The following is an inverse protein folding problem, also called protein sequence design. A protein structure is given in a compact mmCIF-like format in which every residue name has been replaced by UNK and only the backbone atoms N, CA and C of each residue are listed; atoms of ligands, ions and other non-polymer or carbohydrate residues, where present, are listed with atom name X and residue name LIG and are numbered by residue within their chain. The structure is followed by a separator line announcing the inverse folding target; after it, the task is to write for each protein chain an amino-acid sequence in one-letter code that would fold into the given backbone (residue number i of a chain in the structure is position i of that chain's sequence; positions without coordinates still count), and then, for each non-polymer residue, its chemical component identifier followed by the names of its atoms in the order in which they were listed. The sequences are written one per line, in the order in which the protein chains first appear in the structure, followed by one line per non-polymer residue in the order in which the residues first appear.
data_IF_499607167814
#
_entry.id   IF_499607167814
#
_cell.length_a   1.000
_cell.length_b   1.000
_cell.length_c   1.000
_cell.angle_alpha   90.00
_cell.angle_beta   90.00
_cell.angle_gamma   90.00
#
_symmetry.space_group_name_H-M   'P 1'
#
loop_
_entity.id
_entity.type
_entity.pdbx_description
1 polymer ?
#
# COMPACT_ATOMS: atom_id res chain seq x y z
N UNK A 1 41.54 24.22 12.17
CA UNK A 1 40.29 23.74 12.47
C UNK A 1 39.55 22.89 11.21
N UNK A 2 39.74 21.43 11.75
CA UNK A 2 39.51 20.54 10.33
C UNK A 2 37.64 20.13 10.60
N UNK A 3 37.23 19.75 9.52
CA UNK A 3 35.86 19.50 9.55
C UNK A 3 35.75 18.34 9.26
N UNK A 4 35.75 17.24 10.07
CA UNK A 4 35.29 15.56 10.05
C UNK A 4 34.08 15.53 9.34
N UNK A 5 34.56 14.98 8.08
CA UNK A 5 33.22 14.21 7.56
C UNK A 5 32.84 13.38 8.17
N UNK A 6 31.41 13.32 8.67
CA UNK A 6 30.79 11.96 8.98
C UNK A 6 30.53 10.90 8.14
N UNK A 7 30.70 10.05 8.49
CA UNK A 7 30.75 8.79 7.74
C UNK A 7 28.93 8.52 7.61
N UNK A 8 28.13 8.39 6.39
CA UNK A 8 26.77 7.94 6.40
C UNK A 8 26.60 7.03 7.39
N UNK A 9 25.28 6.94 7.56
CA UNK A 9 24.82 5.85 8.32
C UNK A 9 24.46 4.25 8.05
N UNK A 10 24.47 3.20 8.28
CA UNK A 10 25.32 2.09 7.91
C UNK A 10 23.92 1.78 6.94
N UNK A 11 22.68 1.99 6.40
CA UNK A 11 21.60 1.92 5.83
C UNK A 11 21.52 2.66 4.76
N UNK A 12 21.91 4.08 4.72
CA UNK A 12 22.83 4.60 3.47
C UNK A 12 23.88 3.86 2.64
N UNK A 13 24.33 2.80 3.22
CA UNK A 13 25.61 1.85 2.26
C UNK A 13 25.07 0.73 1.73
N UNK A 14 23.66 0.01 2.77
CA UNK A 14 23.36 -1.00 1.63
C UNK A 14 21.75 -0.45 0.47
N UNK A 15 21.25 0.70 0.68
CA UNK A 15 20.74 1.14 -0.75
C UNK A 15 21.80 1.93 -1.69
N UNK A 16 22.72 2.28 -1.43
CA UNK A 16 23.41 2.52 -2.32
C UNK A 16 24.35 1.01 -2.96
N UNK A 17 24.67 0.15 -2.29
CA UNK A 17 24.89 -1.34 -2.88
C UNK A 17 24.13 -1.91 -3.49
N UNK A 18 22.69 -1.97 -3.18
CA UNK A 18 21.70 -2.40 -4.14
C UNK A 18 21.26 -1.79 -5.02
N UNK A 19 21.88 -0.34 -5.25
CA UNK A 19 21.93 0.34 -6.82
C UNK A 19 23.18 0.24 -7.69
N UNK A 20 24.15 -0.42 -7.16
CA UNK A 20 25.67 -0.28 -7.29
C UNK A 20 25.31 -2.51 -7.72
N UNK A 21 24.89 -3.27 -7.55
CA UNK A 21 24.37 -4.39 -7.50
C UNK A 21 23.78 -4.04 -8.81
N UNK A 22 22.35 -3.22 -9.01
CA UNK A 22 21.70 -3.09 -10.36
C UNK A 22 22.33 -2.84 -11.04
N UNK A 23 23.49 -1.50 -11.33
CA UNK A 23 24.16 -1.18 -12.10
C UNK A 23 25.49 -2.22 -12.89
N UNK A 24 25.98 -2.90 -11.61
CA UNK A 24 27.28 -4.07 -12.10
C UNK A 24 26.37 -5.29 -13.05
N UNK A 25 24.91 -5.45 -13.13
CA UNK A 25 24.98 -6.58 -14.09
C UNK A 25 24.55 -6.06 -15.32
N UNK A 26 24.77 -5.15 -15.40
CA UNK A 26 24.68 -4.46 -17.29
C UNK A 26 26.29 -4.24 -18.07
N UNK A 27 26.94 -4.96 -17.36
CA UNK A 27 28.05 -5.42 -18.15
C UNK A 27 29.08 -4.66 -18.85
N UNK A 28 30.20 -4.17 -18.72
CA UNK A 28 31.55 -3.46 -18.94
C UNK A 28 31.66 -2.71 -20.33
N UNK A 29 32.04 -1.78 -20.18
CA UNK A 29 33.36 -1.14 -21.20
C UNK A 29 33.89 0.06 -21.00
N UNK A 30 34.97 0.68 -20.59
CA UNK A 30 35.40 2.10 -20.62
C UNK A 30 34.74 2.83 -21.10
N UNK A 31 34.69 4.37 -20.59
CA UNK A 31 35.25 5.72 -21.05
C UNK A 31 33.79 6.50 -21.61
N UNK A 32 33.47 6.90 -20.00
CA UNK A 32 32.06 7.96 -19.74
C UNK A 32 31.77 7.85 -18.86
N UNK A 33 31.12 9.30 -18.50
CA UNK A 33 30.45 9.16 -16.71
C UNK A 33 29.24 8.33 -17.34
N UNK A 34 28.96 7.10 -16.54
CA UNK A 34 28.01 6.72 -16.49
C UNK A 34 26.48 7.32 -17.02
N UNK A 35 25.56 6.89 -18.25
CA UNK A 35 24.46 7.50 -18.70
C UNK A 35 23.62 6.89 -16.88
N UNK A 36 23.19 8.63 -16.34
CA UNK A 36 22.12 8.48 -15.56
C UNK A 36 21.04 6.90 -15.73
N UNK A 37 21.70 5.85 -14.92
CA UNK A 37 20.12 4.85 -15.34
C UNK A 37 19.24 5.24 -14.60
N UNK A 38 18.26 5.85 -15.82
CA UNK A 38 17.03 5.59 -15.29
C UNK A 38 16.64 4.68 -14.58
N UNK A 39 16.31 4.60 -13.32
CA UNK A 39 15.10 3.68 -12.71
C UNK A 39 13.91 3.54 -13.04
N UNK A 40 13.87 2.22 -13.24
CA UNK A 40 12.35 1.73 -13.51
C UNK A 40 11.25 1.65 -12.57
N UNK A 41 9.85 1.91 -12.74
CA UNK A 41 9.29 1.58 -11.78
C UNK A 41 9.05 0.13 -10.90
N UNK A 42 9.47 -0.43 -11.26
CA UNK A 42 9.95 -1.63 -10.87
C UNK A 42 11.07 -1.50 -10.13
N UNK A 43 11.71 -0.94 -10.27
CA UNK A 43 13.12 -0.59 -9.26
C UNK A 43 12.61 0.10 -8.04
N UNK A 44 11.95 0.97 -8.48
CA UNK A 44 11.70 2.02 -7.57
C UNK A 44 10.76 1.30 -6.45
N UNK A 45 10.26 0.31 -7.13
CA UNK A 45 8.66 -0.34 -5.67
C UNK A 45 9.84 -1.16 -4.76
N UNK A 46 10.86 -1.86 -5.47
CA UNK A 46 11.90 -2.68 -4.90
C UNK A 46 12.35 -1.75 -3.88
N UNK A 47 12.94 -0.66 -3.98
CA UNK A 47 14.00 0.53 -3.50
C UNK A 47 13.11 0.85 -2.26
N UNK A 48 12.02 1.19 -2.13
CA UNK A 48 10.99 1.62 -1.41
C UNK A 48 10.33 0.16 -0.16
N UNK A 49 9.94 -0.82 -0.71
CA UNK A 49 9.88 -1.81 -0.32
C UNK A 49 11.14 -2.58 0.55
N UNK A 50 12.30 -2.78 -0.09
CA UNK A 50 14.07 -2.90 0.75
C UNK A 50 13.55 -2.15 1.75
N UNK A 51 13.56 -0.35 1.50
CA UNK A 51 13.82 0.56 2.62
C UNK A 51 12.59 0.04 3.97
N UNK A 52 11.62 -0.50 3.15
CA UNK A 52 10.48 -0.58 4.61
C UNK A 52 11.08 -1.68 5.21
N UNK A 53 11.63 -3.10 5.26
CA UNK A 53 11.62 -4.07 5.94
C UNK A 53 13.09 -4.07 6.61
N UNK A 54 14.00 -2.91 6.28
CA UNK A 54 14.77 -2.64 7.84
C UNK A 54 14.43 -1.61 9.03
N UNK A 55 12.89 -1.39 8.79
CA UNK A 55 11.96 -1.55 10.14
C UNK A 55 11.93 -2.44 10.88
N UNK A 56 11.79 -3.41 9.95
CA UNK A 56 11.47 -5.35 10.88
C UNK A 56 12.60 -5.90 11.51
N UNK A 57 12.50 -6.50 12.96
CA UNK A 57 12.80 -6.72 13.83
C UNK A 57 12.48 -8.13 13.85
N UNK A 58 13.57 -8.81 14.84
CA UNK A 58 13.13 -10.42 14.99
C UNK A 58 12.20 -10.58 16.29
N UNK A 59 11.34 -11.85 16.17
CA UNK A 59 9.97 -11.88 17.05
C UNK A 59 8.91 -11.00 16.78
N UNK A 60 8.51 -10.32 15.55
CA UNK A 60 7.43 -8.70 15.13
C UNK A 60 6.40 -10.26 14.51
N UNK A 61 5.04 -9.37 14.53
CA UNK A 61 4.22 -9.75 14.10
C UNK A 61 4.06 -8.98 13.18
N UNK A 62 3.85 -9.01 11.73
CA UNK A 62 3.69 -7.67 10.21
C UNK A 62 2.08 -8.20 9.85
N UNK A 63 1.62 -6.98 9.54
CA UNK A 63 0.80 -6.64 8.33
C UNK A 63 1.46 -6.93 7.65
N UNK A 64 0.69 -8.19 6.55
CA UNK A 64 1.49 -8.10 4.99
C UNK A 64 0.76 -7.90 3.89
N UNK A 65 0.81 -6.52 3.56
CA UNK A 65 0.40 -5.59 2.19
C UNK A 65 0.12 -6.84 1.19
N UNK A 66 -0.86 -5.67 0.40
CA UNK A 66 -1.16 -5.96 -0.93
C UNK A 66 -0.86 -5.43 -2.20
N UNK A 67 -0.21 -5.84 -3.39
CA UNK A 67 0.31 -5.16 -4.76
C UNK A 67 1.62 -5.36 -4.90
N UNK A 68 1.77 -4.90 -6.41
CA UNK A 68 3.21 -5.11 -6.59
C UNK A 68 3.86 -4.53 -5.90
N UNK A 69 3.84 -3.21 -4.91
CA UNK A 69 5.39 -2.79 -4.27
C UNK A 69 5.37 -3.75 -2.97
N UNK A 70 4.19 -4.17 -2.31
CA UNK A 70 3.89 -4.88 -1.18
C UNK A 70 4.96 -6.39 -1.54
N UNK A 71 4.85 -6.96 -3.06
CA UNK A 71 5.24 -8.10 -2.96
C UNK A 71 6.74 -8.10 -2.76
N UNK A 72 7.53 -6.99 -3.00
CA UNK A 72 9.00 -6.97 -2.93
C UNK A 72 9.03 -7.19 -1.49
N UNK A 73 8.69 -6.68 -0.64
CA UNK A 73 8.67 -6.52 0.52
C UNK A 73 8.55 -8.17 1.26
N UNK A 74 7.51 -8.73 1.14
CA UNK A 74 7.43 -10.18 0.72
C UNK A 74 8.71 -11.06 0.30
N UNK A 75 9.10 -11.02 -0.65
CA UNK A 75 10.41 -11.35 -1.19
C UNK A 75 11.32 -11.32 -0.42
N UNK A 76 11.98 -10.30 -0.12
CA UNK A 76 12.60 -9.81 1.40
C UNK A 76 12.68 -10.14 2.19
N UNK A 77 11.56 -10.33 2.91
CA UNK A 77 10.77 -10.79 4.12
C UNK A 77 11.71 -12.15 4.33
N UNK A 78 10.96 -13.22 3.12
CA UNK A 78 11.09 -14.38 2.61
C UNK A 78 12.79 -15.12 2.67
N UNK A 79 13.75 -13.92 2.09
CA UNK A 79 14.84 -14.00 1.66
C UNK A 79 15.97 -13.62 3.36
N UNK A 80 15.54 -12.98 3.81
CA UNK A 80 16.13 -13.06 5.27
C UNK A 80 15.94 -13.76 6.31
N UNK A 81 14.24 -14.38 6.43
CA UNK A 81 13.85 -15.49 7.34
C UNK A 81 14.84 -16.81 6.56
N UNK A 82 14.85 -17.13 5.31
CA UNK A 82 15.80 -18.14 4.62
C UNK A 82 17.28 -17.98 5.24
N UNK A 83 17.73 -16.53 5.12
CA UNK A 83 19.07 -16.32 6.01
C UNK A 83 19.16 -16.19 7.20
N UNK A 84 17.82 -16.70 7.91
CA UNK A 84 18.48 -16.61 9.57
C UNK A 84 18.43 -15.34 9.94
N UNK A 85 17.96 -14.35 9.62
CA UNK A 85 18.17 -12.97 9.62
C UNK A 85 17.29 -11.98 10.65
N UNK A 86 15.80 -13.22 10.40
CA UNK A 86 14.39 -12.85 11.27
C UNK A 86 13.82 -13.56 11.55
N UNK A 87 14.37 -14.62 12.94
CA UNK A 87 13.76 -15.67 13.50
C UNK A 87 12.35 -14.90 14.34
N UNK A 88 11.55 -16.08 14.28
CA UNK A 88 10.84 -15.46 15.07
C UNK A 88 9.56 -14.38 14.25
N UNK A 89 9.76 -14.20 12.83
CA UNK A 89 8.79 -13.14 12.19
C UNK A 89 7.91 -13.88 11.51
N UNK A 90 6.35 -13.28 11.89
CA UNK A 90 5.40 -14.40 10.96
C UNK A 90 4.33 -12.93 10.88
N UNK A 91 3.25 -13.28 9.96
CA UNK A 91 2.61 -12.18 9.35
C UNK A 91 1.29 -12.56 9.34
N UNK A 92 0.06 -11.68 8.84
CA UNK A 92 -1.03 -11.66 8.87
C UNK A 92 -0.92 -11.06 7.05
N UNK A 93 -1.86 -11.54 6.54
CA UNK A 93 -1.67 -11.68 4.93
C UNK A 93 -3.31 -10.08 4.60
N UNK A 94 -3.14 -9.43 4.30
CA UNK A 94 -4.10 -9.04 4.09
C UNK A 94 -5.22 -9.02 2.63
N UNK A 95 -4.76 -9.90 1.98
CA UNK A 95 -5.48 -10.67 1.12
C UNK A 95 -5.39 -11.84 0.46
N UNK A 96 -6.19 -12.87 -0.12
CA UNK A 96 -5.71 -14.44 -0.12
C UNK A 96 -4.41 -14.42 -1.37
N UNK A 97 -4.45 -13.42 -2.00
CA UNK A 97 -3.48 -13.15 -2.68
C UNK A 97 -2.21 -13.19 -2.25
N UNK A 98 -2.04 -12.22 -1.04
CA UNK A 98 -0.65 -11.61 -0.16
C UNK A 98 -0.38 -13.08 0.54
N UNK A 99 -1.66 -14.11 0.98
CA UNK A 99 -1.72 -15.20 2.01
C UNK A 99 -0.54 -16.50 0.58
N UNK A 100 -0.99 -16.24 -0.40
CA UNK A 100 -0.19 -17.23 -1.19
C UNK A 100 0.99 -17.05 -1.73
N UNK A 101 1.43 -15.71 -1.81
CA UNK A 101 2.40 -15.10 -1.91
C UNK A 101 3.62 -15.20 -0.94
N UNK A 102 3.41 -15.32 0.43
CA UNK A 102 3.91 -15.47 1.56
C UNK A 102 4.24 -16.66 1.94
N UNK A 103 3.33 -17.48 2.01
CA UNK A 103 3.04 -19.05 1.88
C UNK A 103 4.43 -19.48 0.79
N UNK A 104 4.54 -18.94 -0.36
CA UNK A 104 5.33 -19.62 -1.44
C UNK A 104 7.19 -18.77 -0.82
N UNK A 105 7.40 -17.92 -0.10
CA UNK A 105 7.93 -17.44 -0.03
C UNK A 105 8.72 -17.72 1.30
N UNK A 106 7.84 -18.71 2.05
CA UNK A 106 8.47 -19.23 3.12
C UNK A 106 7.82 -18.38 4.79
N UNK A 107 7.44 -17.00 4.54
CA UNK A 107 6.66 -16.04 5.69
C UNK A 107 5.78 -17.19 6.77
N UNK A 108 5.99 -17.75 7.42
CA UNK A 108 5.06 -18.24 8.70
C UNK A 108 3.71 -17.06 8.78
N UNK A 109 2.06 -17.71 8.50
CA UNK A 109 1.41 -16.73 8.46
C UNK A 109 0.83 -16.64 10.22
N UNK A 110 -0.09 -16.14 10.51
CA UNK A 110 -0.64 -15.71 11.21
C UNK A 110 -2.08 -15.32 11.64
N UNK A 111 -3.39 -15.74 11.77
CA UNK A 111 -4.96 -15.22 11.77
C UNK A 111 -4.78 -13.66 12.48
N UNK A 112 -5.72 -13.22 11.99
CA UNK A 112 -6.03 -11.77 12.85
C UNK A 112 -7.21 -12.13 13.59
N UNK A 113 -6.09 -11.97 14.82
CA UNK A 113 -7.23 -12.16 16.21
C UNK A 113 -7.35 -13.88 16.76
N UNK A 114 -8.10 -14.19 17.57
CA UNK A 114 -8.67 -15.62 18.14
C UNK A 114 -7.28 -16.68 18.42
N UNK A 115 -7.90 -17.69 18.54
CA UNK A 115 -6.47 -18.84 19.36
C UNK A 115 -5.49 -19.01 18.10
N UNK A 116 -4.27 -18.08 18.66
CA UNK A 116 -3.05 -18.25 17.75
C UNK A 116 -2.44 -17.43 16.66
N UNK A 117 -3.58 -16.46 17.02
CA UNK A 117 -3.53 -14.77 16.23
C UNK A 117 -2.33 -14.14 17.18
N UNK A 118 -1.86 -13.06 17.28
CA UNK A 118 -0.73 -12.68 17.61
C UNK A 118 -1.25 -11.33 18.50
N UNK A 119 -0.45 -11.64 19.49
CA UNK A 119 -1.18 -10.45 20.63
C UNK A 119 -1.41 -8.76 19.99
N UNK A 120 -0.74 -8.56 19.79
CA UNK A 120 -0.54 -7.59 18.74
C UNK A 120 0.40 -7.50 17.06
N UNK A 121 0.09 -6.64 16.18
CA UNK A 121 0.70 -6.52 15.07
C UNK A 121 1.94 -5.51 15.65
N UNK A 122 2.84 -5.50 15.28
CA UNK A 122 3.97 -4.38 15.53
C UNK A 122 4.37 -3.81 14.44
N UNK A 123 4.08 -3.95 13.42
CA UNK A 123 4.52 -3.45 12.24
C UNK A 123 3.95 -3.71 10.85
N UNK A 124 2.91 -2.89 9.84
CA UNK A 124 2.13 -3.45 8.88
C UNK A 124 2.89 -2.79 7.62
N UNK A 125 3.10 -3.42 6.71
CA UNK A 125 4.30 -2.93 5.41
C UNK A 125 3.06 -2.88 4.16
N UNK A 126 2.64 -1.53 3.57
CA UNK A 126 1.67 -2.04 1.97
C UNK A 126 1.90 -0.80 1.74
N UNK A 127 1.38 -1.22 0.29
CA UNK A 127 1.52 0.14 -0.88
C UNK A 127 0.41 1.35 -0.32
N UNK A 128 0.35 2.26 -1.40
CA UNK A 128 -1.19 3.00 -1.54
C UNK A 128 -1.09 3.20 -2.86
N UNK A 129 -2.37 4.07 -3.37
CA UNK A 129 -2.74 4.64 -4.64
C UNK A 129 -2.85 5.38 -4.97
N UNK A 130 -2.43 6.05 -3.92
CA UNK A 130 -2.51 7.95 -3.90
C UNK A 130 -2.04 8.34 -1.94
N UNK A 131 -1.24 9.44 -2.08
CA UNK A 131 -0.92 9.87 -0.43
C UNK A 131 -0.71 11.14 -0.47
N UNK A 132 -1.43 11.53 0.32
CA UNK A 132 -1.89 13.41 0.27
C UNK A 132 -1.26 13.92 1.05
N UNK A 133 -0.33 15.22 1.34
CA UNK A 133 0.28 15.90 2.37
C UNK A 133 -0.09 15.73 3.67
N UNK A 134 -1.23 15.14 3.91
CA UNK A 134 -1.49 15.02 5.14
C UNK A 134 -1.25 13.66 5.73
N UNK A 135 -0.98 12.96 4.76
CA UNK A 135 -0.27 11.51 4.47
C UNK A 135 -1.74 10.74 4.98
N UNK A 136 -2.54 11.15 4.54
CA UNK A 136 -3.96 10.18 4.06
C UNK A 136 -3.76 9.59 2.91
N UNK A 137 -4.48 8.24 2.74
CA UNK A 137 -4.03 7.63 1.35
C UNK A 137 -5.89 7.16 0.56
N UNK A 138 -5.58 6.96 -0.40
CA UNK A 138 -6.84 6.00 -1.37
C UNK A 138 -5.89 4.59 -1.45
N UNK A 139 -6.33 3.58 -0.69
CA UNK A 139 -5.80 2.69 -0.99
C UNK A 139 -7.11 1.12 -2.01
N UNK A 140 -6.98 0.07 -2.49
CA UNK A 140 -8.19 -0.95 -2.38
C UNK A 140 -8.74 -0.90 -3.78
N UNK A 141 -7.44 0.17 -4.64
CA UNK A 141 -7.68 -0.08 -6.23
C UNK A 141 -7.76 -1.38 -7.03
N UNK A 142 -6.71 -2.57 -5.84
CA UNK A 142 -6.48 -3.74 -6.14
C UNK A 142 -7.76 -4.99 -5.53
N UNK A 143 -8.77 -4.06 -4.69
CA UNK A 143 -10.11 -5.05 -4.07
C UNK A 143 -9.72 -5.31 -3.00
N UNK A 144 -8.69 -5.21 -1.69
CA UNK A 144 -8.23 -5.98 -0.63
C UNK A 144 -8.87 -4.95 0.74
N UNK A 145 -9.41 -3.89 -0.03
CA UNK A 145 -9.38 -2.58 0.76
C UNK A 145 -9.55 -2.99 2.54
N UNK A 146 -10.83 -3.88 2.78
CA UNK A 146 -11.24 -4.43 3.91
C UNK A 146 -10.05 -5.36 4.74
N UNK A 147 -9.69 -6.13 4.22
CA UNK A 147 -8.51 -6.32 5.18
C UNK A 147 -7.46 -5.49 5.61
N UNK A 148 -6.96 -4.98 4.25
CA UNK A 148 -5.99 -4.03 4.43
C UNK A 148 -6.19 -2.97 5.71
N UNK A 149 -7.61 -2.23 5.64
CA UNK A 149 -7.61 -1.81 6.46
C UNK A 149 -7.66 -2.07 8.06
N UNK A 150 -8.49 -3.18 8.03
CA UNK A 150 -8.12 -4.08 9.24
C UNK A 150 -7.09 -4.30 10.26
N UNK A 151 -6.03 -5.05 9.17
CA UNK A 151 -4.56 -5.39 9.31
C UNK A 151 -3.91 -3.66 10.34
N UNK A 152 -3.90 -3.09 8.94
CA UNK A 152 -3.03 -2.21 9.45
C UNK A 152 -3.48 -0.95 10.55
N UNK A 153 -4.85 -1.12 10.83
CA UNK A 153 -5.62 -0.56 12.14
C UNK A 153 -5.24 -1.38 13.30
N UNK A 154 -5.00 -2.72 12.90
CA UNK A 154 -4.76 -3.17 14.31
C UNK A 154 -2.81 -3.39 15.05
N UNK A 155 -2.17 -2.37 13.68
CA UNK A 155 -0.70 -2.35 14.17
C UNK A 155 -0.54 -1.34 14.67
N UNK A 156 0.57 -1.16 15.31
CA UNK A 156 1.08 0.09 16.34
C UNK A 156 2.14 1.04 15.07
N UNK A 157 2.55 0.26 14.09
CA UNK A 157 3.20 1.34 13.01
C UNK A 157 2.37 0.84 11.79
N UNK A 158 2.27 1.59 10.47
CA UNK A 158 2.12 1.48 9.67
C UNK A 158 2.95 1.96 8.57
N UNK A 159 3.87 1.47 8.14
CA UNK A 159 4.90 1.68 7.22
C UNK A 159 3.73 1.92 5.66
N UNK A 160 3.98 2.87 5.14
CA UNK A 160 3.82 3.08 3.49
C UNK A 160 4.82 3.22 2.41
N UNK A 161 4.90 2.26 1.72
CA UNK A 161 5.86 2.11 0.61
C UNK A 161 5.07 2.39 -1.11
N UNK A 162 5.75 3.68 -1.68
CA UNK A 162 5.18 4.44 -2.73
C UNK A 162 6.47 4.56 -3.80
N UNK A 163 5.90 4.69 -4.51
CA UNK A 163 7.01 5.73 -5.69
C UNK A 163 6.10 7.27 -5.49
N UNK A 164 7.44 8.01 -6.04
CA UNK A 164 6.73 9.74 -6.13
C UNK A 164 5.28 10.41 -7.10
N UNK A 165 5.45 8.94 -7.93
CA UNK A 165 3.34 9.02 -8.63
C UNK A 165 2.68 8.82 -7.96
N UNK A 166 2.65 8.16 -6.65
CA UNK A 166 1.40 7.94 -5.67
C UNK A 166 1.21 9.45 -5.08
N UNK A 167 2.29 10.52 -4.71
CA UNK A 167 1.62 11.86 -4.16
C UNK A 167 1.26 12.68 -4.79
N UNK A 168 0.05 13.02 -4.39
CA UNK A 168 -0.94 13.94 -4.44
C UNK A 168 -1.62 15.09 -4.29
N UNK A 169 -1.95 15.83 -4.92
CA UNK A 169 -2.11 17.27 -3.91
C UNK A 169 -3.73 17.33 -3.06
N UNK A 170 -4.32 16.35 -3.49
CA UNK A 170 -5.34 15.89 -3.02
C UNK A 170 -5.95 14.25 -3.15
N UNK A 171 -6.40 13.78 -2.50
CA UNK A 171 -7.28 12.30 -2.59
C UNK A 171 -8.24 12.13 -3.67
N UNK A 172 -7.90 11.12 -4.68
CA UNK A 172 -9.22 11.03 -5.77
C UNK A 172 -8.85 11.69 -6.90
N UNK A 173 -7.64 12.33 -6.86
CA UNK A 173 -7.36 13.14 -8.21
C UNK A 173 -7.02 12.44 -9.31
N UNK A 174 -6.84 10.91 -9.37
CA UNK A 174 -5.97 10.20 -10.03
C UNK A 174 -6.57 9.03 -10.17
N UNK A 175 -7.75 8.37 -9.75
CA UNK A 175 -8.55 7.51 -9.94
C UNK A 175 -9.61 7.33 -9.15
N UNK A 176 -9.58 6.20 -8.95
CA UNK A 176 -11.33 5.83 -8.06
C UNK A 176 -11.12 5.55 -6.75
N UNK A 177 -11.76 5.85 -5.86
CA UNK A 177 -11.66 5.85 -4.77
C UNK A 177 -12.73 4.66 -4.08
N UNK A 178 -12.36 3.54 -4.35
CA UNK A 178 -13.23 2.31 -3.58
C UNK A 178 -13.90 2.41 -2.84
N UNK A 179 -15.27 1.64 -2.57
CA UNK A 179 -16.12 1.70 -1.51
C UNK A 179 -16.60 0.31 -1.45
N UNK A 180 -16.44 -0.87 -0.79
CA UNK A 180 -17.03 -2.13 -0.28
C UNK A 180 -18.37 -1.98 0.16
N UNK A 181 -19.24 -2.73 -0.45
CA UNK A 181 -20.65 -2.61 -0.22
C UNK A 181 -20.95 -4.16 -0.13
N UNK A 182 -22.09 -4.63 0.77
CA UNK A 182 -22.53 -5.73 0.71
C UNK A 182 -23.35 -6.49 -0.80
N UNK A 183 -23.15 -7.29 -1.54
CA UNK A 183 -24.10 -7.57 -2.85
C UNK A 183 -25.77 -7.62 -2.71
N UNK A 184 -25.97 -7.72 -1.71
CA UNK A 184 -27.44 -7.67 -1.50
C UNK A 184 -27.82 -5.63 -1.82
N UNK A 185 -28.72 -5.92 -2.66
CA UNK A 185 -29.36 -4.53 -2.85
C UNK A 185 -28.23 -3.38 -2.84
N UNK A 186 -26.83 -3.74 -3.72
CA UNK A 186 -25.83 -3.11 -3.90
C UNK A 186 -26.07 -2.09 -5.35
N UNK A 187 -27.15 -1.94 -6.23
CA UNK A 187 -27.58 -0.71 -6.69
C UNK A 187 -28.50 0.25 -5.87
N UNK A 188 -29.09 0.39 -5.05
CA UNK A 188 -29.58 0.94 -4.06
C UNK A 188 -28.41 1.64 -3.24
N UNK A 189 -27.32 0.78 -2.39
CA UNK A 189 -26.74 1.28 -1.96
C UNK A 189 -25.54 2.56 -2.72
N UNK A 190 -25.67 1.96 -4.20
CA UNK A 190 -24.88 2.86 -5.05
C UNK A 190 -25.64 4.19 -4.83
N UNK A 191 -26.57 3.97 -5.12
CA UNK A 191 -28.10 5.29 -5.10
C UNK A 191 -27.84 6.18 -4.20
N UNK A 192 -27.52 5.46 -3.03
CA UNK A 192 -27.32 6.08 -1.57
C UNK A 192 -26.20 7.19 -1.33
N UNK A 193 -25.03 6.12 -1.97
CA UNK A 193 -23.49 6.92 -2.21
C UNK A 193 -23.45 7.90 -3.04
N UNK A 194 -24.27 8.06 -4.45
CA UNK A 194 -24.16 8.91 -4.77
C UNK A 194 -25.23 10.56 -4.61
N UNK A 195 -25.81 9.85 -3.58
CA UNK A 195 -26.51 11.25 -2.65
C UNK A 195 -25.66 11.87 -1.90
N UNK A 196 -24.96 11.42 -1.23
CA UNK A 196 -23.40 11.88 -0.39
C UNK A 196 -23.17 13.06 -1.44
N UNK A 197 -22.90 12.99 -2.55
CA UNK A 197 -22.06 14.10 -3.58
C UNK A 197 -23.20 14.89 -4.41
N UNK A 198 -24.13 14.60 -3.91
CA UNK A 198 -25.63 15.13 -4.75
C UNK A 198 -25.07 16.51 -5.25
N UNK A 199 -25.19 16.64 -6.24
CA UNK A 199 -24.71 17.99 -6.59
C UNK A 199 -23.29 19.18 -6.68
N UNK A 200 -22.49 17.68 -6.29
CA UNK A 200 -20.67 17.96 -6.98
C UNK A 200 -20.86 17.72 -8.26
N UNK A 201 -20.41 18.79 -8.85
CA UNK A 201 -19.13 19.04 -10.03
C UNK A 201 -18.61 17.86 -10.59
N UNK A 202 -18.43 17.34 -11.46
CA UNK A 202 -17.62 15.90 -12.05
C UNK A 202 -17.51 14.84 -11.08
N UNK A 203 -18.27 14.84 -10.12
CA UNK A 203 -18.48 13.33 -9.30
C UNK A 203 -19.46 12.54 -10.50
N UNK A 204 -18.83 11.19 -10.46
CA UNK A 204 -19.84 10.12 -10.82
C UNK A 204 -19.59 8.78 -9.69
N UNK A 205 -20.25 7.85 -9.77
CA UNK A 205 -19.80 6.75 -9.17
C UNK A 205 -20.66 5.33 -9.76
N UNK A 206 -20.23 4.25 -9.89
CA UNK A 206 -20.55 2.65 -10.27
C UNK A 206 -20.21 1.87 -9.95
N UNK A 207 -20.60 0.74 -9.77
CA UNK A 207 -20.33 -0.57 -9.70
C UNK A 207 -18.72 -1.18 -10.30
N UNK A 208 -17.59 -1.40 -9.51
CA UNK A 208 -16.79 -2.13 -10.37
C UNK A 208 -17.23 -3.47 -11.22
N UNK A 209 -16.64 -3.81 -12.26
CA UNK A 209 -17.35 -4.63 -13.34
C UNK A 209 -16.01 -5.21 -13.57
N UNK A 210 -15.95 -6.33 -14.12
CA UNK A 210 -15.13 -7.23 -14.50
C UNK A 210 -15.97 -8.07 -15.48
N UNK A 211 -14.89 -8.39 -17.03
CA UNK A 211 -15.32 -8.74 -18.65
C UNK A 211 -14.43 -10.57 -18.07
N UNK A 212 -15.11 -11.19 -18.30
CA UNK A 212 -14.76 -12.90 -18.02
C UNK A 212 -15.19 -12.94 -19.84
N UNK A 213 -14.20 -13.05 -20.43
CA UNK A 213 -14.51 -14.10 -21.83
C UNK A 213 -15.73 -13.35 -22.69
N UNK A 214 -15.45 -13.23 -23.73
CA UNK A 214 -16.65 -12.54 -24.39
C UNK A 214 -18.10 -12.55 -23.96
N UNK A 215 -18.45 -12.32 -22.37
CA UNK A 215 -19.48 -12.86 -21.92
C UNK A 215 -19.73 -11.51 -21.29
N UNK A 216 -21.09 -11.50 -20.70
CA UNK A 216 -21.77 -9.81 -19.63
C UNK A 216 -20.81 -9.91 -19.12
N UNK A 217 -20.58 -8.50 -18.92
CA UNK A 217 -19.82 -7.62 -17.59
C UNK A 217 -20.49 -8.60 -16.35
N UNK A 218 -19.47 -8.86 -15.20
CA UNK A 218 -20.04 -8.89 -13.82
C UNK A 218 -19.34 -8.37 -12.74
N UNK A 219 -20.39 -8.06 -11.81
CA UNK A 219 -19.59 -7.16 -10.79
C UNK A 219 -17.93 -7.68 -10.26
N UNK A 220 -17.37 -7.21 -9.58
CA UNK A 220 -16.40 -7.68 -9.21
C UNK A 220 -16.26 -8.08 -8.19
N UNK A 221 -15.72 -9.33 -7.53
CA UNK A 221 -16.36 -9.83 -6.22
C UNK A 221 -14.96 -9.73 -5.21
N UNK A 222 -14.80 -9.32 -3.91
CA UNK A 222 -14.02 -9.26 -3.15
C UNK A 222 -13.70 -10.56 -2.32
N UNK A 223 -12.28 -10.68 -1.96
CA UNK A 223 -11.77 -12.02 -0.95
C UNK A 223 -13.30 -11.82 -0.20
N UNK A 224 -14.11 -11.21 0.20
CA UNK A 224 -15.01 -11.26 1.60
C UNK A 224 -16.51 -11.44 1.10
N UNK A 225 -16.44 -11.47 -0.06
CA UNK A 225 -17.56 -11.77 -1.05
C UNK A 225 -18.16 -10.77 -1.19
N UNK A 226 -18.37 -9.72 -1.10
CA UNK A 226 -18.35 -8.50 -1.14
C UNK A 226 -18.37 -7.65 -2.84
N UNK A 227 -19.02 -6.39 -3.25
CA UNK A 227 -18.88 -5.57 -4.32
C UNK A 227 -18.01 -4.23 -3.82
N UNK A 228 -17.72 -4.17 -4.94
CA UNK A 228 -17.20 -2.28 -4.78
C UNK A 228 -17.66 -1.31 -5.70
N UNK A 229 -18.16 -0.08 -5.12
CA UNK A 229 -18.10 1.06 -5.63
C UNK A 229 -16.92 2.03 -6.16
N UNK A 230 -16.93 2.29 -7.30
CA UNK A 230 -15.75 3.02 -7.82
C UNK A 230 -16.57 4.49 -7.42
N UNK A 231 -15.92 5.69 -6.92
CA UNK A 231 -16.36 6.70 -6.94
C UNK A 231 -14.96 7.65 -7.08
N UNK A 232 -15.51 8.32 -8.44
CA UNK A 232 -14.76 9.30 -9.06
C UNK A 232 -15.06 11.10 -9.10
N UNK A 233 -13.86 11.55 -8.97
CA UNK A 233 -13.75 13.00 -8.52
C UNK A 233 -13.10 13.63 -9.75
N UNK A 234 -13.23 14.73 -10.71
CA UNK A 234 -12.84 15.46 -11.71
C UNK A 234 -11.40 16.20 -10.88
N UNK A 235 -11.47 17.04 -9.70
CA UNK A 235 -10.40 17.59 -9.21
C UNK A 235 -10.19 16.94 -7.56
N UNK A 236 -10.59 15.92 -7.56
CA UNK A 236 -10.12 14.92 -6.05
C UNK A 236 -10.93 15.31 -5.08
N UNK A 237 -11.06 14.51 -3.88
CA UNK A 237 -12.56 15.12 -2.69
C UNK A 237 -11.83 16.30 -2.40
N UNK A 238 -12.89 17.06 -1.97
CA UNK A 238 -12.64 18.17 -1.33
C UNK A 238 -13.88 18.50 -0.34
N UNK A 239 -13.46 19.37 1.12
CA UNK A 239 -14.27 19.67 1.72
C UNK A 239 -13.60 18.44 3.12
N UNK A 240 -13.89 18.19 4.45
CA UNK A 240 -13.92 17.25 4.89
C UNK A 240 -13.71 16.06 4.89
N UNK A 241 -12.42 15.35 5.15
CA UNK A 241 -12.43 14.19 4.36
C UNK A 241 -12.81 12.72 6.03
N UNK A 242 -12.77 13.42 6.91
CA UNK A 242 -13.32 12.55 8.05
C UNK A 242 -14.75 12.65 7.93
N UNK A 243 -15.47 13.54 7.77
CA UNK A 243 -17.21 14.29 7.57
C UNK A 243 -17.62 13.12 6.90
N UNK A 244 -17.21 12.96 5.14
CA UNK A 244 -17.00 12.09 4.01
C UNK A 244 -17.35 10.81 4.61
N UNK A 245 -16.03 10.23 5.41
CA UNK A 245 -15.47 8.94 5.93
C UNK A 245 -17.30 8.74 6.55
N UNK A 246 -17.36 9.55 7.49
CA UNK A 246 -18.67 9.23 8.56
C UNK A 246 -20.01 8.83 8.06
N UNK A 247 -20.23 9.81 7.04
CA UNK A 247 -21.33 9.78 6.29
C UNK A 247 -21.29 8.22 5.14
N UNK A 248 -20.41 7.80 4.32
CA UNK A 248 -20.30 6.66 3.83
C UNK A 248 -20.70 5.81 4.54
N UNK A 249 -19.61 5.53 5.82
CA UNK A 249 -19.96 4.28 6.72
C UNK A 249 -21.11 4.45 7.71
N UNK A 250 -21.86 5.21 7.58
CA UNK A 250 -23.07 5.30 8.16
C UNK A 250 -24.63 4.90 6.83
N UNK A 251 -23.81 4.64 5.80
CA UNK A 251 -24.67 3.84 4.84
C UNK A 251 -25.12 2.95 4.84
N UNK A 252 -26.11 1.79 5.33
CA UNK A 252 -26.62 0.66 5.74
C UNK A 252 -26.21 0.13 4.25
N UNK A 253 -25.01 -0.89 4.06
CA UNK A 253 -24.80 -1.64 3.05
C UNK A 253 -23.51 -1.63 2.77
N UNK A 254 -22.96 -0.60 3.24
CA UNK A 254 -21.52 -0.36 3.09
C UNK A 254 -21.06 -0.62 3.91
N UNK A 255 -19.67 -1.39 3.62
CA UNK A 255 -18.99 -2.42 4.53
C UNK A 255 -17.25 -1.25 5.39
N UNK A 256 -16.95 -0.92 3.84
CA UNK A 256 -15.63 0.09 3.83
C UNK A 256 -15.55 0.54 3.21
N UNK A 257 -14.30 2.33 3.01
CA UNK A 257 -14.21 2.67 1.73
C UNK A 257 -12.66 2.68 1.71
N UNK A 258 -11.86 3.13 0.73
CA UNK A 258 -10.61 2.85 0.34
C UNK A 258 -9.90 4.15 0.95
N UNK A 259 -10.71 5.21 1.66
CA UNK A 259 -10.08 5.95 2.86
C UNK A 259 -9.08 6.04 3.40
N UNK A 260 -8.05 5.80 3.70
CA UNK A 260 -7.31 5.50 5.13
C UNK A 260 -6.61 6.72 5.77
N UNK A 261 -7.47 7.72 7.04
CA UNK A 261 -7.41 8.63 7.11
C UNK A 261 -6.55 8.53 8.21
N UNK A 262 -5.77 9.38 8.59
CA UNK A 262 -4.42 9.35 9.61
C UNK A 262 -3.85 8.44 10.32
N UNK A 263 -4.13 7.34 9.07
CA UNK A 263 -3.73 5.44 9.41
C UNK A 263 -1.99 5.55 9.71
N UNK A 264 -1.49 5.89 8.45
CA UNK A 264 0.12 6.29 7.93
C UNK A 264 0.56 6.37 9.28
N UNK A 265 1.61 6.03 9.69
CA UNK A 265 2.85 6.25 10.85
C UNK A 265 3.78 7.03 10.04
N UNK A 266 4.43 6.04 9.23
CA UNK A 266 4.99 6.42 8.12
C UNK A 266 5.50 6.20 6.64
N UNK A 267 5.63 7.78 5.31
CA UNK A 267 5.48 6.81 4.19
C UNK A 267 7.10 6.55 3.40
N UNK A 268 7.44 5.91 3.01
CA UNK A 268 8.65 5.58 2.18
C UNK A 268 7.90 6.26 0.67
N UNK A 269 8.88 7.19 0.21
CA UNK A 269 8.87 7.35 -1.51
C UNK A 269 9.92 7.02 -1.67
N UNK A 270 9.98 6.59 -3.04
CA UNK A 270 10.91 6.14 -4.19
C UNK A 270 11.22 7.38 -5.11
N UNK A 271 11.88 8.04 -5.17
CA UNK A 271 12.24 8.94 -6.25
C UNK A 271 12.29 8.67 -7.24
N UNK A 272 12.23 9.15 -8.90
CA UNK A 272 12.65 9.09 -9.79
C UNK A 272 14.52 9.10 -10.22
N UNK A 273 14.86 10.19 -9.01
CA UNK A 273 16.13 10.33 -9.13
C UNK A 273 17.23 8.77 -8.60
N UNK A 274 16.45 8.02 -8.05
CA UNK A 274 16.68 7.01 -6.93
C UNK A 274 16.88 7.29 -5.46
N UNK A 275 16.90 8.69 -5.26
CA UNK A 275 16.15 8.79 -3.60
C UNK A 275 15.60 8.50 -3.20
N UNK A 276 15.67 8.35 -1.88
CA UNK A 276 14.27 7.58 -0.79
C UNK A 276 13.99 8.70 -0.30
N UNK A 277 12.98 9.86 -0.12
CA UNK A 277 12.12 10.26 0.91
C UNK A 277 11.50 9.59 2.35
N UNK A 278 11.71 9.73 3.84
CA UNK A 278 10.89 9.18 4.32
C UNK A 278 9.95 10.49 4.81
N UNK A 279 9.01 10.21 5.07
CA UNK A 279 7.94 10.82 5.60
C UNK A 279 7.37 11.06 6.88
N UNK A 280 7.02 11.08 8.06
CA UNK A 280 6.82 10.36 9.42
C UNK A 280 5.42 11.72 9.56
N UNK A 281 4.60 10.83 10.00
CA UNK A 281 3.47 11.71 10.82
C UNK A 281 3.68 12.14 11.87
N UNK A 282 3.40 13.75 11.58
CA UNK A 282 3.31 14.87 12.58
C UNK A 282 2.93 14.72 13.51
N UNK A 283 3.19 14.35 15.06
CA UNK A 283 2.60 14.61 16.13
C UNK A 283 1.94 15.47 16.44
#
# INVERSE_FOLDING_TARGET
MGSAATSPPPSMKLAQEDLKRVAAHMGGAAASPPPSVKLTQEDLKRVAAHRAVEFVEPGMALGLGTGSTAAHALDRLGDLLRAGALPGVAGVPTSLKTELHATRVGIPLLPLGGDGGPSRIHLSIDGADEVDPDLNLVKGRGGSLLREKMIEGAGEKFVVIVDESKLVPRLGCTGAVPVEVIPFGAPHTLGLIRKVFDGLPGFHARLRMVRKDAEEDTPFVTDNGNYIVEMFFEDGIRGDLHNISDQLLRITGVVEHGMFLSMATTVIVANKDGTITVMDKKN
#
